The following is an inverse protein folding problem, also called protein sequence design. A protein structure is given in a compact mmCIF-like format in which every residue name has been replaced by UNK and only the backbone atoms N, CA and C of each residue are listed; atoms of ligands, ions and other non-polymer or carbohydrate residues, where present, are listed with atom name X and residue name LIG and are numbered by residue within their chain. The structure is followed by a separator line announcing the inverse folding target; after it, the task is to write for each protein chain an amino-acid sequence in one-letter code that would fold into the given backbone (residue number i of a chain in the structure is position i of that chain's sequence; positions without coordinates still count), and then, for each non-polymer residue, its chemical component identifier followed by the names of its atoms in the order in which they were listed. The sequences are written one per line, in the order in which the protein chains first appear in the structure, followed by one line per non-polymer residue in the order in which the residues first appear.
data_IF_610594084463
#
_entry.id   IF_610594084463
#
_cell.length_a   1.000
_cell.length_b   1.000
_cell.length_c   1.000
_cell.angle_alpha   90.00
_cell.angle_beta   90.00
_cell.angle_gamma   90.00
#
_symmetry.space_group_name_H-M   'P 1'
#
loop_
_entity.id
_entity.type
_entity.pdbx_description
1 polymer ?
#
# COMPACT_ATOMS: atom_id res chain seq x y z
N UNK A 1 -47.65 37.55 -35.25
CA UNK A 1 -48.73 38.72 -34.69
C UNK A 1 -48.25 37.92 -33.00
N UNK A 2 -47.01 39.14 -32.87
CA UNK A 2 -47.02 40.28 -31.82
C UNK A 2 -48.03 40.73 -30.73
N UNK A 3 -47.65 40.92 -29.61
CA UNK A 3 -46.70 41.20 -28.82
C UNK A 3 -46.24 41.24 -27.45
N UNK A 4 -45.37 41.65 -27.33
CA UNK A 4 -44.55 41.52 -25.75
C UNK A 4 -45.10 43.09 -24.29
N UNK A 5 -44.49 42.74 -23.42
CA UNK A 5 -44.52 43.93 -22.23
C UNK A 5 -43.69 43.55 -21.33
N UNK A 6 -42.76 43.29 -20.67
CA UNK A 6 -41.65 44.38 -19.80
C UNK A 6 -42.51 44.96 -18.59
N UNK A 7 -41.44 45.30 -17.06
CA UNK A 7 -39.80 45.54 -17.13
C UNK A 7 -40.19 45.50 -15.26
N UNK A 8 -39.02 45.98 -14.75
CA UNK A 8 -38.52 46.70 -13.36
C UNK A 8 -38.93 45.61 -12.48
N UNK A 9 -37.53 45.45 -11.81
CA UNK A 9 -36.67 46.15 -11.00
C UNK A 9 -37.13 46.27 -9.58
N UNK A 10 -36.41 45.71 -8.86
CA UNK A 10 -35.84 46.16 -7.40
C UNK A 10 -34.97 45.92 -7.10
N UNK A 11 -33.37 46.12 -6.88
CA UNK A 11 -32.48 46.24 -6.16
C UNK A 11 -31.98 46.24 -4.96
N UNK A 12 -31.66 45.33 -3.90
CA UNK A 12 -30.55 45.91 -2.52
C UNK A 12 -30.65 44.86 -2.00
N UNK A 13 -29.24 44.89 -2.44
CA UNK A 13 -27.71 44.41 -1.05
C UNK A 13 -28.33 43.62 0.42
N UNK A 14 -28.07 42.50 0.51
CA UNK A 14 -27.39 41.57 1.36
C UNK A 14 -26.04 40.65 1.23
N UNK A 15 -24.75 41.48 1.12
CA UNK A 15 -23.58 40.46 0.86
C UNK A 15 -23.20 40.01 2.13
N UNK A 16 -22.66 39.02 2.28
CA UNK A 16 -21.94 38.82 2.98
C UNK A 16 -22.23 37.33 4.46
N UNK A 17 -21.63 36.16 4.55
CA UNK A 17 -20.26 35.52 4.81
C UNK A 17 -20.37 34.00 5.21
N UNK A 18 -19.78 33.53 4.36
CA UNK A 18 -18.42 32.37 4.84
C UNK A 18 -19.04 31.25 5.51
N UNK A 19 -19.25 29.71 5.63
CA UNK A 19 -18.55 28.83 5.61
C UNK A 19 -19.09 27.48 7.25
N UNK A 20 -19.74 26.21 6.29
CA UNK A 20 -19.41 25.27 6.73
C UNK A 20 -20.75 24.36 6.02
N UNK A 21 -19.66 23.25 5.56
CA UNK A 21 -19.25 22.02 5.90
C UNK A 21 -18.21 21.28 4.76
N UNK A 22 -17.48 21.21 4.37
CA UNK A 22 -16.77 19.91 3.66
C UNK A 22 -15.92 18.99 4.74
N UNK A 23 -16.51 17.77 4.99
CA UNK A 23 -15.98 16.33 5.78
C UNK A 23 -16.08 14.98 4.41
N UNK A 24 -15.18 14.72 4.44
CA UNK A 24 -15.01 13.52 3.67
C UNK A 24 -14.63 13.87 2.16
N UNK A 25 -13.37 13.81 2.28
CA UNK A 25 -12.37 13.22 1.02
C UNK A 25 -10.79 13.51 1.59
N UNK A 26 -10.21 12.92 1.61
CA UNK A 26 -8.63 12.28 1.36
C UNK A 26 -8.55 11.12 2.32
N UNK A 27 -7.98 10.53 1.59
CA UNK A 27 -6.68 9.26 1.96
C UNK A 27 -6.45 8.22 1.02
N UNK A 28 -6.09 8.35 0.21
CA UNK A 28 -4.79 7.50 -0.45
C UNK A 28 -4.28 8.49 -1.65
N UNK A 29 -2.83 8.82 -1.31
CA UNK A 29 -1.78 9.58 -1.77
C UNK A 29 -0.39 9.46 -1.43
N UNK A 30 0.27 8.85 -2.03
CA UNK A 30 1.90 8.78 -1.62
C UNK A 30 2.62 7.65 -1.97
N UNK A 31 3.56 7.05 -2.75
CA UNK A 31 4.34 8.42 -3.29
C UNK A 31 5.13 7.70 -5.05
N UNK A 32 5.35 8.80 -6.00
CA UNK A 32 5.73 7.88 -6.93
C UNK A 32 6.88 9.46 -6.95
N UNK A 33 8.35 9.47 -7.57
CA UNK A 33 9.29 10.05 -8.67
C UNK A 33 10.82 9.54 -8.67
N UNK A 34 10.71 9.26 -10.27
CA UNK A 34 11.97 9.51 -10.89
C UNK A 34 13.15 8.85 -10.69
N UNK A 35 13.42 8.05 -11.68
CA UNK A 35 14.42 7.49 -12.00
C UNK A 35 14.93 7.79 -14.02
N UNK A 36 15.75 8.47 -14.26
CA UNK A 36 16.36 8.34 -15.61
C UNK A 36 17.77 8.00 -15.27
N UNK A 37 18.12 7.45 -17.10
CA UNK A 37 19.34 6.68 -17.46
C UNK A 37 20.86 7.32 -16.85
N UNK A 38 21.63 7.68 -16.42
CA UNK A 38 22.75 8.03 -17.00
C UNK A 38 24.22 6.59 -17.21
N UNK A 39 24.61 7.63 -18.39
CA UNK A 39 25.78 6.13 -18.76
C UNK A 39 27.10 6.28 -17.92
N UNK A 40 27.48 4.79 -18.67
CA UNK A 40 28.99 4.40 -17.70
C UNK A 40 30.41 5.27 -18.42
N UNK A 41 31.38 5.86 -17.43
CA UNK A 41 32.58 5.87 -18.07
C UNK A 41 33.00 5.24 -17.11
N UNK A 42 34.59 4.57 -17.23
CA UNK A 42 35.31 4.06 -16.34
C UNK A 42 36.56 4.71 -16.30
N UNK A 43 37.47 4.72 -15.31
CA UNK A 43 38.83 4.59 -15.31
C UNK A 43 39.07 6.25 -14.42
N UNK A 44 40.58 6.08 -14.09
CA UNK A 44 41.24 4.88 -12.59
C UNK A 44 42.18 5.83 -11.32
N UNK A 45 42.27 5.07 -10.54
CA UNK A 45 43.35 5.16 -9.55
C UNK A 45 43.08 6.21 -8.40
N UNK A 46 43.17 6.16 -7.15
CA UNK A 46 44.60 6.31 -6.32
C UNK A 46 44.17 5.68 -4.79
N UNK A 47 45.39 4.72 -4.03
CA UNK A 47 45.16 4.28 -3.09
C UNK A 47 45.40 6.00 -2.17
N UNK A 48 44.55 5.77 -0.71
CA UNK A 48 45.23 6.41 0.20
C UNK A 48 44.24 5.71 1.59
N UNK A 49 45.68 5.54 2.12
CA UNK A 49 45.01 4.76 3.50
C UNK A 49 43.98 5.05 4.77
N UNK A 50 42.75 4.60 4.76
CA UNK A 50 42.40 5.11 5.99
C UNK A 50 42.03 4.61 7.62
N UNK A 51 42.48 4.93 8.42
CA UNK A 51 42.16 4.09 9.77
C UNK A 51 40.93 3.56 10.30
N UNK A 52 40.97 1.95 10.24
CA UNK A 52 39.79 2.09 11.44
C UNK A 52 39.58 2.48 12.49
N UNK A 53 38.61 3.11 12.65
CA UNK A 53 37.93 3.45 14.02
C UNK A 53 37.07 1.79 14.73
N UNK A 54 37.69 1.51 15.80
CA UNK A 54 37.10 0.35 16.82
C UNK A 54 35.89 0.36 16.92
N UNK A 55 35.19 -1.04 16.49
CA UNK A 55 33.89 -1.58 16.41
C UNK A 55 33.55 -1.86 18.24
N UNK A 56 32.29 -0.59 18.01
CA UNK A 56 31.32 -0.70 19.72
C UNK A 56 30.75 -2.12 19.64
N UNK A 57 30.41 -2.60 20.74
CA UNK A 57 29.70 -4.07 20.96
C UNK A 57 27.74 -3.34 20.52
N UNK A 58 27.01 -4.36 19.82
CA UNK A 58 26.32 -4.22 19.51
C UNK A 58 24.85 -4.16 20.69
N UNK A 59 24.11 -3.35 20.78
CA UNK A 59 23.51 -3.38 22.00
C UNK A 59 22.19 -4.74 21.86
N UNK A 60 22.10 -5.44 22.45
CA UNK A 60 20.83 -6.35 22.39
C UNK A 60 20.12 -6.14 22.12
N UNK A 61 19.05 -7.01 21.39
CA UNK A 61 17.64 -6.40 21.42
C UNK A 61 16.88 -6.40 22.49
N UNK A 62 15.77 -5.13 22.47
CA UNK A 62 14.75 -5.27 23.80
C UNK A 62 13.78 -6.56 22.90
N UNK A 63 13.30 -6.96 24.75
CA UNK A 63 12.40 -8.23 24.23
C UNK A 63 11.23 -7.59 23.66
N UNK A 64 10.90 -8.22 22.49
CA UNK A 64 9.82 -8.40 21.81
C UNK A 64 8.73 -8.11 22.82
N UNK A 65 7.30 -7.30 22.97
CA UNK A 65 6.12 -7.31 23.29
C UNK A 65 5.19 -8.73 22.83
N UNK A 66 4.74 -9.41 23.72
CA UNK A 66 4.42 -10.51 23.64
C UNK A 66 2.87 -10.19 23.17
N UNK A 67 2.67 -11.08 21.52
CA UNK A 67 1.69 -10.65 21.18
C UNK A 67 0.02 -10.75 21.63
N UNK A 68 -1.05 -10.20 21.66
CA UNK A 68 -1.87 -10.12 22.29
C UNK A 68 -2.78 -11.78 22.21
N UNK A 69 -2.60 -13.07 22.63
CA UNK A 69 -3.36 -14.11 22.34
C UNK A 69 -4.63 -13.66 21.62
N UNK A 70 -5.03 -14.01 20.05
CA UNK A 70 -6.04 -14.19 19.46
C UNK A 70 -6.53 -15.40 19.74
N UNK A 71 -7.78 -15.84 20.34
CA UNK A 71 -8.83 -16.77 20.64
C UNK A 71 -8.59 -17.64 19.66
N UNK A 72 -8.54 -18.82 19.68
CA UNK A 72 -8.29 -20.11 18.68
C UNK A 72 -10.07 -19.84 18.00
N UNK A 73 -9.97 -19.28 16.56
CA UNK A 73 -10.98 -19.88 15.94
C UNK A 73 -11.44 -21.05 15.72
N UNK A 74 -12.88 -21.14 16.31
CA UNK A 74 -13.35 -22.72 16.21
C UNK A 74 -14.12 -22.71 14.50
N UNK A 75 -12.89 -23.30 14.00
CA UNK A 75 -13.52 -23.54 12.91
C UNK A 75 -14.91 -25.24 12.45
N UNK A 76 -15.64 -24.61 12.56
CA UNK A 76 -16.47 -25.46 12.28
C UNK A 76 -16.59 -24.75 10.76
N UNK A 77 -15.94 -26.27 9.88
CA UNK A 77 -16.15 -25.92 8.44
C UNK A 77 -17.51 -26.39 8.21
N UNK A 78 -17.86 -25.12 7.23
CA UNK A 78 -19.00 -24.43 6.81
C UNK A 78 -19.39 -25.74 5.61
N UNK A 79 -21.39 -25.56 5.44
CA UNK A 79 -21.30 -26.83 4.88
C UNK A 79 -20.88 -26.96 3.61
N UNK A 80 -20.73 -27.63 2.81
CA UNK A 80 -19.70 -27.80 1.54
C UNK A 80 -20.43 -26.90 0.45
N UNK A 81 -19.15 -26.39 -0.03
CA UNK A 81 -19.66 -25.12 -1.07
C UNK A 81 -21.03 -25.32 -1.82
N UNK A 82 -21.92 -24.46 -2.65
CA UNK A 82 -22.94 -24.95 -2.71
C UNK A 82 -23.00 -24.39 -4.65
N UNK A 83 -21.92 -23.46 -5.10
CA UNK A 83 -21.68 -22.99 -6.16
C UNK A 83 -20.19 -22.91 -6.12
N UNK A 84 -19.83 -22.98 -7.61
CA UNK A 84 -18.09 -22.89 -8.31
C UNK A 84 -17.91 -21.89 -8.95
N UNK A 85 -16.79 -21.26 -8.90
CA UNK A 85 -16.73 -20.19 -10.73
C UNK A 85 -15.53 -19.62 -10.80
N UNK A 86 -15.00 -19.38 -11.79
CA UNK A 86 -13.62 -18.91 -12.07
C UNK A 86 -13.78 -17.41 -11.42
N UNK A 87 -12.28 -17.17 -10.99
CA UNK A 87 -12.05 -15.57 -10.45
C UNK A 87 -10.43 -15.63 -10.70
N UNK A 88 -9.98 -14.52 -10.88
CA UNK A 88 -8.47 -14.26 -11.30
C UNK A 88 -8.32 -12.65 -11.22
N UNK A 89 -7.14 -12.57 -10.99
CA UNK A 89 -6.68 -10.67 -10.95
C UNK A 89 -5.34 -11.11 -11.54
N UNK A 90 -5.51 -10.40 -12.75
CA UNK A 90 -3.99 -10.17 -14.10
C UNK A 90 -3.45 -9.16 -14.63
N UNK A 91 -1.94 -9.02 -13.56
CA UNK A 91 -1.42 -7.20 -14.98
C UNK A 91 -0.66 -7.52 -16.28
N UNK A 92 -1.21 -6.93 -16.86
CA UNK A 92 -0.93 -7.01 -18.41
C UNK A 92 -0.01 -5.61 -19.03
N UNK A 93 1.09 -6.15 -19.70
CA UNK A 93 1.39 -4.78 -20.86
C UNK A 93 1.54 -5.49 -22.29
N UNK A 94 1.09 -4.21 -23.06
CA UNK A 94 0.51 -4.53 -24.04
C UNK A 94 0.98 -2.92 -24.78
N UNK A 95 0.27 -3.48 -26.26
CA UNK A 95 -0.18 -2.38 -27.16
C UNK A 95 -1.97 -2.47 -28.04
N UNK A 96 -1.79 -0.89 -27.75
CA UNK A 96 -2.68 -0.93 -29.46
C UNK A 96 -2.43 -0.14 -29.88
N UNK A 97 -2.58 -0.75 -31.16
CA UNK A 97 -1.89 -0.54 -32.50
C UNK A 97 -0.12 -0.31 -31.93
N UNK A 98 0.40 0.80 -32.31
CA UNK A 98 1.39 1.45 -32.17
C UNK A 98 2.05 2.05 -30.66
N UNK A 99 0.97 1.84 -29.81
CA UNK A 99 1.09 2.73 -28.59
C UNK A 99 0.93 1.42 -26.78
N UNK A 100 2.04 1.37 -26.61
CA UNK A 100 2.20 0.85 -25.05
C UNK A 100 0.94 1.48 -24.38
N UNK A 101 0.74 0.27 -23.85
CA UNK A 101 -0.13 0.11 -22.63
C UNK A 101 -0.14 -0.85 -21.32
N UNK A 102 -0.57 -0.11 -20.27
CA UNK A 102 -0.76 -1.24 -18.85
C UNK A 102 -2.31 -1.39 -19.03
N UNK A 103 -2.57 -2.91 -18.40
CA UNK A 103 -3.75 -3.21 -18.00
C UNK A 103 -4.02 -4.03 -16.81
N UNK A 104 -5.26 -3.84 -16.27
CA UNK A 104 -5.22 -4.54 -15.05
C UNK A 104 -6.57 -5.08 -15.07
N UNK A 105 -6.55 -6.48 -14.92
CA UNK A 105 -8.09 -7.43 -15.19
C UNK A 105 -8.13 -8.04 -14.22
N UNK A 106 -9.70 -8.11 -13.92
CA UNK A 106 -10.35 -9.41 -13.03
C UNK A 106 -11.14 -9.86 -13.58
N UNK A 107 -11.32 -11.11 -13.35
CA UNK A 107 -12.52 -12.02 -13.88
C UNK A 107 -13.64 -12.26 -12.72
N UNK A 108 -14.68 -12.29 -12.35
CA UNK A 108 -15.59 -13.18 -11.33
C UNK A 108 -16.49 -13.81 -12.25
N UNK A 109 -16.75 -14.94 -12.27
CA UNK A 109 -17.59 -15.82 -13.20
C UNK A 109 -17.24 -15.98 -14.52
N UNK A 110 -18.47 -14.30 -15.17
CA UNK A 110 -18.52 -14.40 -16.51
C UNK A 110 -18.31 -12.95 -16.85
N UNK A 111 -18.12 -11.98 -15.11
CA UNK A 111 -17.79 -10.86 -15.66
C UNK A 111 -16.47 -10.49 -15.65
N UNK A 112 -16.10 -9.66 -16.64
CA UNK A 112 -14.91 -9.11 -16.64
C UNK A 112 -14.50 -7.53 -16.88
N UNK A 113 -13.86 -6.99 -15.95
CA UNK A 113 -13.33 -5.76 -15.33
C UNK A 113 -12.01 -5.07 -15.31
N UNK A 114 -11.72 -4.00 -14.89
CA UNK A 114 -10.08 -3.65 -15.13
C UNK A 114 -10.58 -2.24 -15.40
N UNK A 115 -8.53 -1.89 -15.43
CA UNK A 115 -8.45 -0.41 -15.63
C UNK A 115 -7.30 -0.08 -16.61
N UNK A 116 -6.83 0.36 -17.74
CA UNK A 116 -5.66 0.40 -18.73
C UNK A 116 -4.83 2.12 -18.31
N UNK A 117 -3.81 2.40 -18.96
CA UNK A 117 -3.44 3.57 -19.47
C UNK A 117 -2.86 3.06 -20.21
N UNK A 118 -1.88 4.81 -21.41
CA UNK A 118 -1.56 4.29 -21.82
C UNK A 118 -0.01 4.68 -21.05
N UNK A 119 1.27 4.26 -21.83
CA UNK A 119 2.45 4.53 -21.12
C UNK A 119 2.93 6.21 -21.27
N UNK A 120 3.58 6.78 -20.46
CA UNK A 120 4.46 6.17 -18.97
C UNK A 120 2.71 6.16 -18.31
N UNK A 121 2.98 4.98 -17.33
CA UNK A 121 1.48 4.94 -16.71
C UNK A 121 1.94 5.64 -15.31
N UNK A 122 0.86 5.85 -14.33
CA UNK A 122 1.35 6.20 -12.55
C UNK A 122 -0.16 5.68 -12.37
N UNK A 123 -0.28 5.07 -10.56
CA UNK A 123 -1.19 4.93 -10.20
C UNK A 123 -2.75 5.60 -9.98
N UNK A 124 -2.58 7.13 -10.68
CA UNK A 124 -3.59 7.93 -11.02
C UNK A 124 -4.10 8.08 -12.04
N UNK A 125 -3.12 7.53 -12.86
CA UNK A 125 -3.39 7.49 -14.59
C UNK A 125 -4.02 6.00 -15.03
N UNK A 126 -4.09 4.69 -14.13
CA UNK A 126 -4.41 3.36 -14.51
C UNK A 126 -5.99 3.76 -14.35
N UNK A 127 -6.45 4.61 -13.35
CA UNK A 127 -7.83 4.98 -13.26
C UNK A 127 -8.98 5.53 -14.00
N UNK A 128 -8.35 6.07 -15.19
CA UNK A 128 -8.96 6.82 -15.63
C UNK A 128 -9.46 6.28 -16.81
N UNK A 129 -9.36 5.26 -17.08
CA UNK A 129 -10.12 4.41 -18.03
C UNK A 129 -10.46 3.13 -17.84
N UNK A 130 -11.39 2.88 -17.49
CA UNK A 130 -12.49 1.78 -16.90
C UNK A 130 -13.13 0.81 -18.11
N UNK A 131 -12.75 -0.34 -17.75
CA UNK A 131 -13.31 -1.83 -18.48
C UNK A 131 -13.97 -2.34 -18.02
N UNK A 132 -15.03 -2.34 -18.56
CA UNK A 132 -16.23 -3.26 -17.89
C UNK A 132 -16.91 -4.58 -19.26
N UNK A 133 -16.91 -5.64 -19.23
CA UNK A 133 -17.60 -6.45 -19.94
C UNK A 133 -17.80 -8.12 -19.47
N UNK A 134 -18.02 -8.85 -20.60
CA UNK A 134 -18.09 -10.73 -20.28
C UNK A 134 -17.33 -11.09 -20.57
N UNK A 135 -17.14 -12.68 -19.98
CA UNK A 135 -16.34 -13.76 -20.55
C UNK A 135 -17.41 -13.97 -21.96
N UNK A 136 -17.38 -14.44 -22.89
CA UNK A 136 -17.75 -15.34 -24.13
C UNK A 136 -17.20 -16.30 -24.13
N UNK A 137 -18.17 -17.46 -24.99
CA UNK A 137 -17.60 -18.68 -25.51
C UNK A 137 -16.17 -18.99 -26.05
N UNK A 138 -15.96 -17.98 -27.17
CA UNK A 138 -14.77 -17.56 -27.89
C UNK A 138 -13.48 -16.61 -27.27
N UNK A 139 -14.14 -15.86 -26.29
CA UNK A 139 -13.21 -14.50 -25.84
C UNK A 139 -13.95 -13.75 -24.50
N UNK A 140 -13.14 -12.61 -24.85
CA UNK A 140 -14.15 -11.39 -23.98
C UNK A 140 -14.43 -10.60 -24.85
N UNK A 141 -15.49 -10.15 -24.20
CA UNK A 141 -16.20 -8.69 -24.83
C UNK A 141 -16.00 -7.68 -23.96
N UNK A 142 -15.56 -6.25 -24.12
CA UNK A 142 -15.30 -5.23 -23.23
C UNK A 142 -15.49 -3.77 -23.69
N UNK A 143 -16.26 -3.02 -22.84
CA UNK A 143 -16.41 -1.83 -23.02
C UNK A 143 -15.45 -1.18 -22.40
N UNK A 144 -15.12 -0.31 -22.74
CA UNK A 144 -14.22 1.06 -22.34
C UNK A 144 -15.17 2.54 -21.93
N UNK A 145 -14.42 3.09 -20.65
CA UNK A 145 -15.35 4.23 -20.32
C UNK A 145 -14.14 5.44 -19.39
N UNK A 146 -14.40 6.33 -20.35
CA UNK A 146 -13.46 7.98 -19.46
C UNK A 146 -13.87 8.13 -18.08
N UNK A 147 -13.39 7.77 -17.13
CA UNK A 147 -13.92 7.89 -15.91
C UNK A 147 -13.65 9.29 -15.77
N UNK A 148 -12.67 9.99 -16.06
CA UNK A 148 -12.95 11.79 -16.25
C UNK A 148 -13.91 12.50 -17.13
N UNK A 149 -14.54 12.29 -17.79
CA UNK A 149 -15.64 12.74 -18.53
C UNK A 149 -16.81 13.40 -17.98
N UNK A 150 -17.22 14.64 -17.48
CA UNK A 150 -18.34 14.98 -16.87
C UNK A 150 -19.63 14.25 -17.17
N UNK A 151 -20.75 14.13 -16.17
CA UNK A 151 -21.70 13.59 -15.69
C UNK A 151 -21.54 12.63 -15.29
N UNK A 152 -22.50 11.72 -14.30
CA UNK A 152 -22.87 10.66 -13.84
C UNK A 152 -22.62 9.27 -14.83
N UNK A 153 -23.14 9.03 -15.97
CA UNK A 153 -22.81 8.32 -16.73
C UNK A 153 -21.61 8.88 -18.04
N UNK A 154 -20.82 7.73 -17.77
CA UNK A 154 -19.55 7.65 -18.10
C UNK A 154 -19.92 7.25 -19.88
N UNK A 155 -19.53 8.21 -20.72
CA UNK A 155 -19.46 7.37 -22.25
C UNK A 155 -18.91 6.48 -22.58
N UNK A 156 -19.00 5.17 -23.17
CA UNK A 156 -18.24 4.19 -24.02
C UNK A 156 -17.73 5.30 -24.87
N UNK A 157 -16.04 5.06 -24.81
CA UNK A 157 -15.17 5.39 -25.38
C UNK A 157 -14.50 4.30 -26.54
N UNK A 158 -14.67 2.92 -26.53
CA UNK A 158 -13.82 2.08 -26.90
C UNK A 158 -14.55 0.88 -26.98
N UNK A 159 -14.23 -0.21 -27.31
CA UNK A 159 -14.74 -1.51 -27.36
C UNK A 159 -13.94 -2.79 -27.64
N UNK A 160 -13.85 -3.34 -27.01
CA UNK A 160 -12.84 -4.78 -27.20
C UNK A 160 -13.27 -5.49 -27.38
N UNK A 161 -12.58 -6.63 -28.50
CA UNK A 161 -13.08 -7.81 -28.23
C UNK A 161 -11.37 -8.50 -28.49
N UNK A 162 -11.01 -9.96 -27.20
CA UNK A 162 -10.41 -10.56 -27.11
C UNK A 162 -10.33 -11.84 -26.79
N UNK A 163 -9.27 -12.39 -27.42
CA UNK A 163 -9.52 -14.09 -27.25
C UNK A 163 -7.78 -14.34 -26.55
N UNK A 164 -7.75 -15.18 -25.43
CA UNK A 164 -6.21 -15.96 -25.13
C UNK A 164 -5.37 -16.20 -26.04
N UNK A 165 -4.28 -16.02 -25.94
CA UNK A 165 -3.21 -16.16 -26.83
C UNK A 165 -1.83 -16.92 -25.87
N UNK A 166 -2.09 -18.07 -25.40
CA UNK A 166 -0.68 -18.71 -24.29
C UNK A 166 -1.52 -17.75 -23.26
N UNK A 167 -0.58 -17.31 -22.63
CA UNK A 167 -0.56 -16.56 -20.98
C UNK A 167 -1.00 -15.20 -21.15
N UNK A 168 -1.31 -14.54 -22.90
CA UNK A 168 -1.17 -13.40 -23.03
C UNK A 168 -2.54 -13.35 -23.91
N UNK A 169 -3.07 -12.53 -24.21
CA UNK A 169 -4.25 -12.00 -25.08
C UNK A 169 -3.68 -11.27 -26.65
N UNK A 170 -4.67 -11.33 -27.36
CA UNK A 170 -4.62 -10.77 -28.76
C UNK A 170 -6.29 -10.58 -29.22
N UNK A 171 -6.62 -9.60 -29.72
CA UNK A 171 -7.34 -9.02 -30.27
C UNK A 171 -7.62 -7.58 -30.62
N UNK A 172 -8.69 -6.78 -31.11
CA UNK A 172 -9.03 -5.70 -31.20
C UNK A 172 -10.16 -5.12 -30.48
N UNK A 173 -9.38 -3.23 -30.55
CA UNK A 173 -9.76 -2.20 -30.27
C UNK A 173 -11.04 -1.51 -31.20
N UNK A 174 -12.14 -1.05 -30.67
CA UNK A 174 -12.79 -0.83 -31.83
C UNK A 174 -13.38 0.84 -31.39
N UNK A 175 -13.43 1.78 -32.07
CA UNK A 175 -14.46 3.03 -31.57
C UNK A 175 -15.76 3.10 -31.45
N UNK A 176 -16.48 3.69 -30.71
CA UNK A 176 -18.30 3.75 -30.23
C UNK A 176 -18.89 3.53 -31.05
N UNK A 177 -18.59 3.74 -32.44
CA UNK A 177 -19.20 4.34 -33.69
C UNK A 177 -18.44 2.89 -34.99
N UNK A 178 -17.51 2.07 -34.34
CA UNK A 178 -17.26 0.97 -34.73
C UNK A 178 -16.07 1.52 -36.25
N UNK A 179 -16.22 2.84 -36.53
CA UNK A 179 -15.40 3.19 -37.70
C UNK A 179 -13.79 3.17 -37.39
N UNK A 180 -13.41 3.17 -36.56
CA UNK A 180 -12.13 2.90 -36.49
C UNK A 180 -11.84 1.42 -35.64
N UNK A 181 -10.54 0.65 -36.04
CA UNK A 181 -10.05 -0.87 -35.42
C UNK A 181 -9.07 -0.52 -35.51
N UNK A 182 -8.31 -0.82 -34.35
CA UNK A 182 -7.05 -1.45 -34.05
C UNK A 182 -6.50 -2.55 -33.19
N UNK A 183 -5.67 -3.53 -33.75
CA UNK A 183 -4.88 -4.07 -33.33
C UNK A 183 -4.97 -4.20 -31.64
N UNK A 184 -4.73 -5.18 -31.07
CA UNK A 184 -4.42 -5.18 -29.59
C UNK A 184 -4.04 -6.46 -29.19
N UNK A 185 -2.81 -6.77 -28.12
CA UNK A 185 -2.19 -7.35 -27.65
C UNK A 185 -1.61 -7.14 -26.65
N UNK A 186 -2.05 -8.01 -25.71
CA UNK A 186 -1.47 -8.08 -23.80
C UNK A 186 -0.68 -9.21 -23.34
N UNK A 187 0.69 -8.58 -23.06
CA UNK A 187 1.47 -10.46 -22.81
C UNK A 187 1.63 -10.23 -20.59
N UNK A 188 1.36 -11.17 -20.41
CA UNK A 188 2.74 -11.02 -19.31
C UNK A 188 3.55 -10.32 -18.83
N UNK A 189 3.86 -10.11 -17.90
CA UNK A 189 5.13 -9.18 -17.26
C UNK A 189 6.36 -9.83 -17.86
N UNK A 190 7.65 -9.64 -18.31
CA UNK A 190 8.53 -10.13 -18.99
C UNK A 190 9.00 -10.76 -17.64
N UNK A 191 9.68 -12.20 -18.25
CA UNK A 191 10.45 -13.00 -16.66
C UNK A 191 10.18 -13.86 -16.10
N UNK A 192 8.61 -13.91 -15.97
CA UNK A 192 7.91 -14.92 -15.19
C UNK A 192 7.16 -16.01 -15.53
N UNK A 193 6.78 -17.14 -14.93
CA UNK A 193 5.94 -18.36 -16.15
C UNK A 193 4.38 -17.76 -15.96
N UNK A 194 3.79 -18.51 -16.38
CA UNK A 194 2.27 -17.90 -16.62
C UNK A 194 1.98 -19.12 -15.72
N UNK A 195 1.03 -19.02 -14.65
CA UNK A 195 0.41 -19.34 -13.61
C UNK A 195 -0.52 -20.77 -14.16
N UNK A 196 -0.04 -22.16 -13.50
CA UNK A 196 -0.08 -23.14 -14.05
C UNK A 196 -1.73 -23.74 -14.50
N UNK A 197 -2.91 -22.97 -13.86
CA UNK A 197 -3.91 -23.79 -13.60
C UNK A 197 -4.91 -22.73 -13.96
N UNK A 198 -6.08 -23.14 -14.02
CA UNK A 198 -7.21 -22.22 -14.15
C UNK A 198 -7.57 -22.39 -12.58
N UNK A 199 -7.86 -21.15 -11.88
CA UNK A 199 -9.10 -20.83 -10.77
C UNK A 199 -9.92 -20.74 -10.52
N UNK A 200 -10.74 -21.14 -9.73
CA UNK A 200 -12.25 -21.22 -9.36
C UNK A 200 -11.92 -21.08 -7.86
N UNK A 201 -13.22 -20.20 -7.29
CA UNK A 201 -13.59 -20.23 -6.15
C UNK A 201 -14.89 -21.18 -6.03
N UNK A 202 -14.53 -21.84 -4.86
CA UNK A 202 -16.17 -22.37 -4.26
C UNK A 202 -16.53 -21.65 -2.74
N UNK A 203 -17.95 -21.07 -2.90
CA UNK A 203 -18.47 -20.18 -2.55
C UNK A 203 -20.03 -20.94 -1.68
N UNK A 204 -20.71 -20.44 -1.09
CA UNK A 204 -21.83 -20.48 -0.47
C UNK A 204 -23.22 -19.65 -1.30
N UNK A 205 -22.98 -19.21 -2.59
CA UNK A 205 -23.58 -18.42 -3.42
C UNK A 205 -22.94 -17.98 -4.76
N UNK A 206 -23.60 -17.58 -5.89
CA UNK A 206 -23.06 -16.82 -6.97
C UNK A 206 -22.77 -15.63 -6.60
N UNK A 207 -21.64 -14.55 -6.67
CA UNK A 207 -21.57 -13.42 -6.51
C UNK A 207 -22.69 -12.49 -7.58
N UNK A 208 -23.31 -11.24 -7.05
CA UNK A 208 -24.42 -10.54 -7.69
C UNK A 208 -23.37 -10.42 -9.18
N UNK A 209 -24.13 -10.17 -10.02
CA UNK A 209 -23.66 -10.56 -11.42
C UNK A 209 -23.71 -8.39 -11.90
N UNK A 210 -24.12 -7.63 -11.14
CA UNK A 210 -24.22 -6.05 -11.29
C UNK A 210 -22.67 -5.75 -11.18
N UNK A 211 -22.39 -6.23 -10.19
CA UNK A 211 -21.12 -6.08 -9.50
C UNK A 211 -21.13 -4.53 -8.76
N UNK A 212 -22.24 -3.63 -8.16
CA UNK A 212 -22.53 -2.92 -7.12
C UNK A 212 -22.09 -3.56 -6.27
N UNK A 213 -22.01 -2.70 -4.79
CA UNK A 213 -21.61 -3.25 -3.56
C UNK A 213 -22.68 -3.62 -2.83
N UNK A 214 -22.70 -5.14 -2.64
CA UNK A 214 -23.62 -6.02 -2.26
C UNK A 214 -24.02 -6.09 -0.57
N UNK A 215 -24.35 -6.33 -0.24
CA UNK A 215 -24.66 -6.06 1.48
C UNK A 215 -24.32 -7.66 1.89
N UNK A 216 -24.48 -8.57 1.11
CA UNK A 216 -24.48 -10.03 1.19
C UNK A 216 -23.73 -10.68 0.21
N UNK A 217 -22.11 -10.35 0.41
CA UNK A 217 -21.00 -10.91 -0.02
C UNK A 217 -21.08 -12.65 0.11
N UNK A 218 -20.77 -13.26 -0.63
CA UNK A 218 -20.27 -14.89 -0.64
C UNK A 218 -19.18 -15.06 -0.22
N UNK A 219 -19.69 -15.97 1.09
CA UNK A 219 -18.38 -16.93 1.34
C UNK A 219 -17.77 -17.55 0.88
N UNK A 220 -16.73 -17.56 0.37
CA UNK A 220 -15.74 -18.43 0.08
C UNK A 220 -15.21 -19.51 0.73
N UNK A 221 -14.75 -20.47 0.61
CA UNK A 221 -14.36 -21.28 1.38
C UNK A 221 -13.10 -22.30 1.00
N UNK A 222 -13.01 -22.36 0.09
CA UNK A 222 -11.84 -22.95 -0.93
C UNK A 222 -11.17 -21.94 -2.53
N UNK A 223 -9.91 -22.19 -2.21
CA UNK A 223 -9.64 -21.96 -3.95
C UNK A 223 -9.48 -23.57 -4.70
N UNK A 224 -9.77 -23.95 -6.05
CA UNK A 224 -9.76 -24.71 -6.18
C UNK A 224 -8.87 -24.68 -7.86
N UNK A 225 -8.02 -25.83 -7.97
CA UNK A 225 -7.18 -25.35 -9.24
C UNK A 225 -7.24 -26.67 -10.04
N UNK A 226 -7.66 -26.36 -11.28
CA UNK A 226 -7.97 -26.91 -12.50
C UNK A 226 -6.16 -26.79 -13.71
N UNK A 227 -6.34 -27.50 -14.57
CA UNK A 227 -5.42 -28.00 -15.40
C UNK A 227 -5.99 -29.23 -16.71
N UNK A 228 -6.49 -28.55 -17.41
CA UNK A 228 -6.76 -29.51 -18.29
C UNK A 228 -8.57 -29.59 -18.34
N UNK A 229 -9.34 -28.91 -17.41
CA UNK A 229 -10.72 -29.36 -17.17
C UNK A 229 -10.76 -30.37 -15.61
N UNK A 230 -9.58 -30.69 -15.48
CA UNK A 230 -9.24 -31.82 -14.25
C UNK A 230 -8.80 -30.98 -13.11
N UNK A 231 -9.46 -31.65 -11.76
CA UNK A 231 -8.98 -30.51 -10.37
C UNK A 231 -8.27 -30.97 -9.91
N UNK A 232 -7.05 -30.78 -9.69
CA UNK A 232 -5.62 -30.58 -9.44
C UNK A 232 -5.72 -30.78 -7.96
N UNK A 233 -6.06 -29.27 -7.46
CA UNK A 233 -5.99 -29.10 -6.37
C UNK A 233 -6.97 -28.60 -5.54
N UNK A 234 -7.50 -28.40 -3.63
CA UNK A 234 -8.19 -27.77 -3.55
C UNK A 234 -7.69 -27.12 -2.11
N UNK A 235 -7.56 -25.56 -2.03
CA UNK A 235 -6.97 -25.20 -1.13
C UNK A 235 -8.00 -24.27 -0.06
N UNK A 236 -7.76 -24.58 1.32
CA UNK A 236 -8.60 -24.11 1.74
C UNK A 236 -8.46 -22.07 2.13
N UNK A 237 -9.67 -21.88 2.58
CA UNK A 237 -9.92 -20.25 2.79
C UNK A 237 -10.92 -19.91 3.66
N UNK A 238 -10.49 -18.89 4.31
CA UNK A 238 -12.12 -18.41 4.72
C UNK A 238 -12.06 -17.13 4.47
N UNK A 239 -12.24 -16.33 3.41
CA UNK A 239 -12.31 -15.69 2.53
C UNK A 239 -14.17 -14.73 2.20
N UNK A 240 -14.08 -13.37 2.69
CA UNK A 240 -15.29 -12.69 2.89
C UNK A 240 -15.00 -11.73 2.54
N UNK A 241 -15.53 -10.64 1.65
CA UNK A 241 -15.20 -9.27 1.62
C UNK A 241 -16.56 -8.65 2.00
N UNK A 242 -16.01 -6.98 1.42
CA UNK A 242 -17.45 -6.44 1.95
C UNK A 242 -18.38 -5.71 1.46
N UNK A 243 -18.44 -5.38 0.08
CA UNK A 243 -18.77 -5.66 -1.19
C UNK A 243 -18.75 -6.33 -2.11
N UNK A 244 -17.23 -6.90 -2.26
CA UNK A 244 -17.87 -7.74 -3.44
C UNK A 244 -16.73 -8.73 -3.15
N UNK A 245 -16.85 -10.25 -3.72
CA UNK A 245 -15.59 -11.06 -3.24
C UNK A 245 -13.78 -10.20 -3.18
N UNK A 246 -13.23 -10.92 -2.63
CA UNK A 246 -11.87 -11.10 -3.07
C UNK A 246 -11.49 -12.33 -4.31
N UNK A 247 -10.69 -11.54 -4.89
CA UNK A 247 -10.02 -12.06 -6.29
C UNK A 247 -8.64 -12.32 -6.14
N UNK A 248 -8.47 -14.10 -6.26
CA UNK A 248 -7.24 -14.37 -5.97
C UNK A 248 -6.16 -13.54 -7.03
N UNK A 249 -5.32 -13.56 -6.43
CA UNK A 249 -4.12 -12.69 -7.20
C UNK A 249 -2.74 -13.80 -7.09
N UNK A 250 -1.50 -13.92 -8.90
CA UNK A 250 -0.63 -14.45 -8.77
C UNK A 250 0.55 -13.43 -8.92
N UNK A 251 0.76 -13.80 -7.54
CA UNK A 251 2.20 -12.66 -7.43
C UNK A 251 3.54 -13.76 -7.53
N UNK A 252 4.84 -13.72 -7.77
CA UNK A 252 5.74 -14.51 -7.41
C UNK A 252 6.00 -14.10 -6.01
N UNK A 253 5.97 -14.67 -5.13
CA UNK A 253 5.68 -14.04 -3.54
C UNK A 253 7.09 -14.49 -2.72
N UNK A 254 8.07 -15.30 -3.28
CA UNK A 254 9.15 -16.03 -2.72
C UNK A 254 10.60 -16.03 -4.04
N UNK A 255 10.10 -15.28 -4.97
CA UNK A 255 11.14 -14.53 -5.80
C UNK A 255 12.12 -15.76 -6.79
N UNK A 256 11.33 -16.72 -6.91
CA UNK A 256 11.06 -17.90 -7.43
C UNK A 256 11.51 -18.46 -9.21
N UNK A 257 10.72 -16.99 -9.31
CA UNK A 257 10.48 -17.74 -11.05
C UNK A 257 9.22 -17.23 -11.43
N UNK A 258 8.54 -18.14 -10.71
CA UNK A 258 6.85 -19.25 -10.54
C UNK A 258 6.47 -18.26 -10.26
N UNK A 259 4.39 -18.14 -10.44
CA UNK A 259 3.60 -17.44 -9.56
C UNK A 259 2.93 -18.44 -9.11
N UNK A 260 2.87 -17.54 -7.66
CA UNK A 260 1.77 -18.21 -6.19
C UNK A 260 0.77 -17.75 -6.58
N UNK A 261 0.18 -17.60 -4.98
CA UNK A 261 -1.27 -17.23 -4.97
C UNK A 261 -1.92 -16.91 -3.21
N UNK A 262 -1.76 -15.49 -4.23
CA UNK A 262 -2.86 -14.95 -2.70
C UNK A 262 -4.22 -15.01 -2.87
N UNK A 263 -4.91 -14.48 -1.62
CA UNK A 263 -6.20 -14.34 -0.97
C UNK A 263 -6.29 -13.41 -0.10
N UNK A 264 -7.15 -12.19 -0.21
CA UNK A 264 -7.68 -11.53 1.28
C UNK A 264 -8.63 -12.44 1.71
N UNK A 265 -8.61 -12.29 3.05
CA UNK A 265 -9.36 -13.07 4.21
C UNK A 265 -10.58 -12.13 4.35
N UNK A 266 -10.49 -11.11 5.34
CA UNK A 266 -11.38 -9.83 5.44
C UNK A 266 -11.03 -8.49 5.35
N UNK A 267 -12.35 -7.54 5.19
CA UNK A 267 -11.45 -6.29 5.21
C UNK A 267 -11.85 -6.18 7.01
N UNK A 268 -11.21 -5.61 7.43
CA UNK A 268 -11.14 -4.84 9.23
C UNK A 268 -11.46 -3.62 8.33
N UNK A 269 -11.67 -2.67 9.75
CA UNK A 269 -11.55 -1.36 10.14
C UNK A 269 -10.46 -0.41 9.35
N UNK A 270 -9.23 -1.50 9.35
CA UNK A 270 -8.00 -1.09 8.99
C UNK A 270 -6.93 -1.33 7.76
N UNK A 271 -5.76 -0.97 7.58
CA UNK A 271 -5.24 -1.67 6.30
C UNK A 271 -4.84 -3.20 6.72
N UNK A 272 -4.76 -3.33 7.83
CA UNK A 272 -4.53 -5.01 8.20
C UNK A 272 -5.05 -6.12 7.63
N UNK A 273 -5.03 -6.44 6.45
CA UNK A 273 -5.89 -7.11 5.59
C UNK A 273 -5.15 -8.53 5.61
N UNK A 274 -5.51 -9.22 6.58
CA UNK A 274 -4.89 -10.91 6.14
C UNK A 274 -4.97 -11.57 5.17
N UNK A 275 -4.25 -12.09 4.95
CA UNK A 275 -4.09 -12.62 3.40
C UNK A 275 -3.92 -14.28 3.55
N UNK A 276 -4.55 -15.13 3.35
CA UNK A 276 -4.11 -16.80 2.19
C UNK A 276 -3.03 -16.86 1.21
N UNK A 277 -1.91 -17.30 1.95
CA UNK A 277 -1.18 -17.57 0.53
C UNK A 277 -0.38 -19.08 0.36
N UNK A 278 -0.27 -19.46 -1.01
CA UNK A 278 0.30 -20.41 -1.18
C UNK A 278 1.36 -20.21 -2.33
N UNK A 279 2.68 -20.90 -2.02
CA UNK A 279 3.54 -21.13 -3.05
C UNK A 279 3.84 -22.10 -4.24
N UNK A 280 3.86 -21.98 -5.06
CA UNK A 280 4.50 -23.09 -6.19
C UNK A 280 5.04 -24.07 -6.28
N UNK A 281 5.28 -25.14 -5.89
CA UNK A 281 6.26 -25.87 -6.18
C UNK A 281 6.48 -27.08 -7.33
N UNK A 282 7.30 -26.40 -7.87
CA UNK A 282 7.48 -26.19 -9.75
C UNK A 282 7.98 -28.23 -9.91
N UNK A 283 8.79 -28.89 -8.70
CA UNK A 283 8.99 -29.99 -8.58
C UNK A 283 7.58 -30.99 -8.69
N UNK A 284 6.78 -30.50 -7.67
CA UNK A 284 5.37 -31.12 -7.83
C UNK A 284 4.07 -30.65 -8.44
N UNK A 285 4.24 -29.58 -8.92
CA UNK A 285 3.09 -29.38 -9.52
C UNK A 285 1.82 -28.79 -8.98
N UNK A 286 2.24 -28.67 -7.13
CA UNK A 286 1.27 -27.98 -6.39
C UNK A 286 1.46 -27.37 -5.42
N UNK A 287 0.35 -26.46 -4.90
CA UNK A 287 0.55 -25.27 -3.88
C UNK A 287 1.25 -26.17 -2.44
N UNK A 288 1.93 -25.27 -1.81
CA UNK A 288 2.24 -25.02 -0.92
C UNK A 288 1.51 -24.37 0.01
N UNK A 289 1.02 -24.51 1.28
CA UNK A 289 0.17 -23.29 2.03
C UNK A 289 0.97 -23.04 2.72
N UNK A 290 1.46 -21.55 2.79
CA UNK A 290 2.07 -20.18 3.60
C UNK A 290 1.59 -19.64 4.42
N UNK A 291 0.03 -19.50 4.67
CA UNK A 291 -0.58 -18.68 5.30
C UNK A 291 -0.24 -18.29 6.93
N UNK A 292 0.24 -19.40 7.86
CA UNK A 292 0.82 -19.04 8.75
C UNK A 292 2.29 -18.66 9.02
N UNK A 293 2.97 -18.25 7.90
CA UNK A 293 4.05 -17.46 7.33
C UNK A 293 4.14 -16.70 7.16
N UNK A 294 3.02 -15.81 6.84
CA UNK A 294 2.62 -14.75 6.27
C UNK A 294 1.74 -13.95 7.48
N UNK A 295 1.40 -14.50 8.29
CA UNK A 295 0.12 -14.25 9.19
C UNK A 295 0.82 -12.81 9.46
N UNK A 296 1.78 -12.66 10.07
CA UNK A 296 2.23 -10.87 10.51
C UNK A 296 2.54 -10.11 9.25
N UNK A 297 2.15 -10.53 7.93
CA UNK A 297 1.88 -9.81 6.98
C UNK A 297 0.80 -9.46 6.42
N UNK A 298 0.18 -8.53 7.02
CA UNK A 298 -1.00 -7.81 6.73
C UNK A 298 -1.06 -6.69 5.43
N UNK A 299 -1.74 -7.49 4.49
CA UNK A 299 -1.90 -6.48 3.32
C UNK A 299 -0.22 -6.39 2.48
N UNK A 300 0.25 -7.71 2.40
CA UNK A 300 1.84 -7.99 1.97
C UNK A 300 1.97 -7.59 0.58
N UNK A 301 2.69 -6.77 0.25
CA UNK A 301 3.65 -5.92 -1.21
C UNK A 301 5.21 -7.05 -1.42
N UNK A 302 5.10 -6.97 -2.75
CA UNK A 302 6.47 -8.03 -3.41
C UNK A 302 7.06 -7.11 -4.15
N UNK A 303 8.29 -6.96 -3.24
CA UNK A 303 9.41 -6.33 -4.25
C UNK A 303 10.23 -7.22 -4.99
N UNK A 304 9.87 -7.56 -5.99
CA UNK A 304 10.70 -8.45 -7.34
C UNK A 304 12.12 -8.13 -7.30
N UNK A 305 12.56 -6.59 -7.52
CA UNK A 305 13.55 -5.93 -7.88
C UNK A 305 14.60 -6.21 -6.76
N UNK A 306 14.18 -6.04 -5.07
CA UNK A 306 15.14 -6.71 -3.93
C UNK A 306 15.08 -7.43 -3.35
N UNK A 307 14.09 -8.26 -4.17
CA UNK A 307 13.19 -9.90 -3.61
C UNK A 307 12.97 -9.55 -1.71
N UNK A 308 11.76 -8.91 -1.52
CA UNK A 308 11.66 -8.41 -0.27
C UNK A 308 10.07 -8.46 -0.46
N UNK A 309 9.28 -8.75 0.62
CA UNK A 309 7.76 -8.70 0.73
C UNK A 309 7.92 -7.91 2.22
N UNK A 310 6.74 -6.78 1.64
CA UNK A 310 6.65 -5.34 2.97
C UNK A 310 5.57 -5.24 2.99
N UNK A 311 4.90 -4.82 4.06
CA UNK A 311 3.44 -4.14 4.42
C UNK A 311 3.24 -3.00 5.06
N UNK A 312 2.25 -2.18 4.69
CA UNK A 312 2.13 -1.19 6.47
C UNK A 312 1.07 -1.50 7.08
N UNK A 313 1.16 -0.69 8.30
CA UNK A 313 0.40 -1.55 9.31
C UNK A 313 0.08 -0.58 10.38
N UNK A 314 -1.35 -0.40 10.63
CA UNK A 314 -1.76 0.20 11.74
C UNK A 314 -2.09 -0.58 13.05
N UNK A 315 -1.54 -0.01 13.41
CA UNK A 315 -2.17 -0.21 15.26
C UNK A 315 -3.40 0.95 15.72
N UNK A 316 -4.03 0.61 15.93
CA UNK A 316 -5.42 1.54 16.56
C UNK A 316 -5.46 2.96 15.09
N UNK A 317 -5.58 3.84 15.79
CA UNK A 317 -6.16 5.19 15.31
C UNK A 317 -4.50 5.68 14.33
N UNK A 318 -3.54 5.54 15.19
CA UNK A 318 -2.16 6.39 15.37
C UNK A 318 -0.95 5.97 15.45
N UNK A 319 -0.62 4.61 15.30
CA UNK A 319 0.37 3.67 15.07
C UNK A 319 0.49 3.31 13.93
N UNK A 320 1.48 3.86 13.17
CA UNK A 320 1.97 3.16 11.52
C UNK A 320 3.18 2.36 11.62
N UNK A 321 3.43 1.44 10.85
CA UNK A 321 4.35 0.84 10.54
C UNK A 321 4.18 0.31 9.50
N UNK A 322 5.97 0.11 8.78
CA UNK A 322 6.41 -0.79 8.01
C UNK A 322 7.32 -1.92 8.41
N UNK A 323 6.97 -3.12 7.53
CA UNK A 323 7.53 -4.33 8.04
C UNK A 323 8.20 -4.63 6.86
N UNK A 324 9.53 -4.86 6.91
CA UNK A 324 10.32 -5.46 5.55
C UNK A 324 10.64 -6.76 5.84
N UNK A 325 10.89 -7.62 5.39
CA UNK A 325 10.86 -9.53 5.48
C UNK A 325 11.60 -9.82 3.82
N UNK A 326 12.06 -11.46 4.40
CA UNK A 326 12.35 -12.15 3.60
C UNK A 326 12.31 -13.61 3.76
N UNK A 327 12.30 -13.99 2.41
CA UNK A 327 12.54 -15.45 2.69
C UNK A 327 13.38 -16.01 2.83
N UNK A 328 13.86 -17.00 4.11
CA UNK A 328 14.79 -17.41 4.50
C UNK A 328 14.51 -18.79 4.90
N UNK A 329 15.16 -20.15 4.41
CA UNK A 329 14.86 -21.45 4.67
C UNK A 329 13.09 -21.44 4.94
N UNK A 330 12.64 -20.99 4.07
CA UNK A 330 10.97 -21.25 3.74
C UNK A 330 10.26 -20.42 4.77
N UNK A 331 10.68 -19.53 5.67
CA UNK A 331 10.13 -18.87 7.05
C UNK A 331 10.10 -17.16 6.01
N UNK A 332 9.54 -16.20 6.52
CA UNK A 332 9.58 -15.19 6.53
C UNK A 332 10.23 -14.49 7.61
N UNK A 333 11.39 -13.54 7.26
CA UNK A 333 12.50 -13.22 8.34
C UNK A 333 12.36 -11.72 8.25
N UNK A 334 11.71 -10.72 9.18
CA UNK A 334 11.90 -9.33 9.51
C UNK A 334 13.20 -8.99 9.10
N UNK A 335 13.72 -8.71 8.36
CA UNK A 335 15.11 -7.38 7.79
C UNK A 335 15.24 -5.82 8.30
N UNK A 336 13.87 -5.01 8.32
CA UNK A 336 13.46 -3.95 8.61
C UNK A 336 12.81 -3.75 9.84
N UNK A 337 12.09 -2.75 9.97
CA UNK A 337 11.22 -1.88 11.02
C UNK A 337 11.04 -0.64 11.05
N UNK A 338 10.09 -0.13 9.96
CA UNK A 338 10.03 1.16 10.99
C UNK A 338 8.53 1.21 11.42
N UNK A 339 8.70 2.56 12.86
CA UNK A 339 7.08 3.00 13.37
C UNK A 339 7.30 4.28 13.12
N UNK A 340 5.80 4.88 13.82
CA UNK A 340 5.82 6.20 13.61
C UNK A 340 5.61 6.49 14.96
N UNK A 341 6.24 8.19 14.84
CA UNK A 341 6.90 8.00 16.15
C UNK A 341 6.12 10.06 16.11
N UNK A 342 6.98 10.65 17.23
CA UNK A 342 6.67 12.04 17.58
C UNK A 342 7.95 12.82 17.82
N UNK A 343 8.34 13.59 16.78
CA UNK A 343 9.59 14.40 17.08
C UNK A 343 9.12 15.72 17.24
N UNK A 344 9.68 16.08 18.79
CA UNK A 344 9.65 17.41 19.40
C UNK A 344 10.46 18.30 18.47
N UNK A 345 9.42 19.54 18.58
CA UNK A 345 9.72 20.52 17.67
C UNK A 345 9.71 22.06 18.68
N UNK A 346 10.80 22.87 18.85
CA UNK A 346 10.56 23.97 19.15
C UNK A 346 10.55 25.51 18.01
N UNK A 347 9.50 26.34 18.39
CA UNK A 347 9.40 27.15 17.29
C UNK A 347 8.62 28.38 18.06
N UNK A 348 9.77 29.65 17.70
CA UNK A 348 9.15 30.69 18.44
C UNK A 348 9.19 30.37 20.18
N UNK A 349 9.43 29.95 20.77
CA UNK A 349 9.30 29.58 22.52
C UNK A 349 8.92 28.61 22.58
N UNK A 350 7.67 27.89 21.41
CA UNK A 350 6.82 26.94 21.80
C UNK A 350 7.35 25.52 21.37
N UNK A 351 6.91 24.13 22.26
CA UNK A 351 7.54 22.85 21.94
C UNK A 351 6.05 22.56 21.46
N UNK A 352 6.08 21.55 20.27
CA UNK A 352 5.21 20.86 19.75
C UNK A 352 5.78 19.59 19.27
N UNK A 353 4.49 18.64 18.65
CA UNK A 353 5.30 17.37 18.63
C UNK A 353 4.89 16.79 17.28
N UNK A 354 5.62 16.48 16.73
CA UNK A 354 5.61 16.24 15.49
C UNK A 354 5.56 14.81 14.38
N UNK A 355 3.88 14.45 14.24
CA UNK A 355 4.25 12.80 14.00
C UNK A 355 4.93 12.67 12.74
N UNK A 356 5.43 11.73 12.46
CA UNK A 356 6.35 10.95 11.71
C UNK A 356 5.80 9.75 11.34
N UNK A 357 5.60 9.40 10.51
CA UNK A 357 5.53 8.51 9.35
C UNK A 357 6.37 7.08 8.78
N UNK A 358 6.72 6.40 9.14
CA UNK A 358 7.28 5.44 7.80
C UNK A 358 6.67 5.01 6.80
N UNK A 359 7.78 4.89 5.58
CA UNK A 359 7.23 4.63 4.30
C UNK A 359 8.19 3.16 3.81
N UNK A 360 7.89 2.71 2.93
CA UNK A 360 9.01 2.01 2.12
C UNK A 360 8.99 3.15 0.84
N UNK A 361 10.44 2.27 1.15
CA UNK A 361 10.90 3.43 -0.70
C UNK A 361 12.03 2.50 -0.91
N UNK A 362 12.29 1.97 -2.06
CA UNK A 362 13.71 0.75 -3.01
C UNK A 362 14.00 0.08 -1.76
N UNK A 363 13.53 -0.91 -1.19
CA UNK A 363 13.91 -1.89 -0.21
C UNK A 363 13.83 -1.40 0.98
N UNK A 364 13.76 0.06 1.46
CA UNK A 364 13.89 0.33 3.15
C UNK A 364 12.73 1.29 3.77
N UNK A 365 12.40 1.05 4.92
CA UNK A 365 12.42 1.93 5.42
C UNK A 365 12.28 3.80 5.28
N UNK A 366 11.97 4.41 5.06
CA UNK A 366 12.10 5.76 4.86
C UNK A 366 11.08 7.39 6.06
N UNK A 367 11.36 7.90 6.12
CA UNK A 367 11.10 8.68 7.04
C UNK A 367 10.54 10.28 6.39
N UNK A 368 9.79 10.19 5.08
CA UNK A 368 9.77 11.44 4.07
C UNK A 368 10.11 12.83 5.37
N UNK A 369 9.07 12.60 5.96
CA UNK A 369 8.73 13.81 7.18
C UNK A 369 9.77 13.86 8.13
N UNK A 370 11.11 13.16 8.20
CA UNK A 370 11.62 13.30 9.35
C UNK A 370 13.01 14.93 9.05
N UNK A 371 13.40 14.97 10.25
CA UNK A 371 14.67 15.96 10.49
C UNK A 371 16.19 15.48 9.64
N UNK A 372 16.33 16.11 8.13
CA UNK A 372 17.00 15.47 7.35
C UNK A 372 18.19 16.75 7.83
N UNK A 373 19.64 16.16 8.39
CA UNK A 373 20.78 16.70 8.12
C UNK A 373 21.79 16.70 6.33
N UNK A 374 21.91 18.34 6.33
CA UNK A 374 22.02 18.92 4.76
C UNK A 374 23.78 19.16 4.89
N UNK A 375 24.38 18.50 5.94
CA UNK A 375 25.66 19.17 6.25
C UNK A 375 25.96 20.49 7.42
N UNK A 376 25.52 21.66 7.23
CA UNK A 376 25.89 22.73 8.49
C UNK A 376 24.33 23.09 9.20
N UNK A 377 23.63 22.39 8.57
CA UNK A 377 22.23 22.79 8.98
C UNK A 377 21.10 21.38 9.55
N UNK A 378 20.28 20.80 9.89
CA UNK A 378 18.86 20.41 9.97
C UNK A 378 18.28 20.93 9.30
N UNK A 379 17.31 20.37 8.41
CA UNK A 379 15.96 21.33 7.93
C UNK A 379 14.71 21.25 8.63
N UNK A 380 14.53 21.93 8.82
CA UNK A 380 13.66 22.81 9.85
C UNK A 380 12.34 21.95 9.33
N UNK A 381 11.61 21.93 10.44
CA UNK A 381 10.33 21.20 9.97
C UNK A 381 9.55 22.05 10.41
N UNK A 382 8.18 22.16 9.12
CA UNK A 382 7.35 22.60 9.59
C UNK A 382 6.48 22.40 10.90
N UNK A 383 6.25 23.45 11.92
CA UNK A 383 5.55 23.04 12.98
C UNK A 383 4.04 23.36 12.86
N UNK A 384 3.55 23.58 11.18
CA UNK A 384 2.06 23.85 11.55
C UNK A 384 1.40 22.38 11.95
N UNK A 385 1.63 21.33 11.15
CA UNK A 385 1.45 20.10 11.16
C UNK A 385 1.36 19.33 12.35
N UNK A 386 2.29 19.99 13.25
CA UNK A 386 2.53 19.45 15.00
C UNK A 386 1.38 19.94 16.09
N UNK A 387 1.14 18.55 16.86
CA UNK A 387 0.45 18.75 18.14
C UNK A 387 1.17 19.65 19.11
N UNK A 388 0.31 21.02 19.80
CA UNK A 388 0.65 21.47 20.45
C UNK A 388 0.87 20.29 22.30
N UNK A 389 0.30 19.92 22.37
CA UNK A 389 0.28 18.74 23.86
C UNK A 389 1.10 17.36 23.17
N UNK A 390 1.81 17.02 24.09
CA UNK A 390 2.61 15.79 23.90
C UNK A 390 1.65 14.44 23.54
N UNK A 391 1.78 13.25 23.07
CA UNK A 391 1.08 12.11 22.76
C UNK A 391 1.14 11.92 24.83
N UNK A 392 -0.22 10.84 24.80
CA UNK A 392 -0.39 10.14 25.90
C UNK A 392 1.34 9.01 26.54
N UNK A 393 1.53 8.97 25.87
CA UNK A 393 2.83 8.03 26.10
C UNK A 393 4.39 8.45 25.75
N UNK A 394 5.45 8.80 26.41
CA UNK A 394 6.53 8.96 26.11
C UNK A 394 7.54 8.42 25.44
N UNK A 395 7.19 6.82 25.25
CA UNK A 395 7.87 5.97 24.64
C UNK A 395 8.41 6.00 23.01
N UNK A 396 7.30 6.77 22.23
CA UNK A 396 7.56 7.22 21.22
C UNK A 396 7.54 8.74 20.82
N UNK A 397 8.20 9.30 22.12
CA UNK A 397 8.88 10.66 21.85
C UNK A 397 9.93 10.28 21.86
N UNK A 398 10.67 10.64 20.66
CA UNK A 398 12.31 10.86 20.73
C UNK A 398 12.84 11.52 19.32
N UNK A 399 14.25 12.06 19.17
CA UNK A 399 14.45 13.33 18.11
C UNK A 399 15.51 12.03 17.32
N UNK A 400 14.97 11.82 16.08
CA UNK A 400 16.05 11.60 14.90
C UNK A 400 16.17 12.09 13.67
N UNK A 401 17.57 12.23 13.51
CA UNK A 401 18.52 12.48 12.15
C UNK A 401 18.47 12.05 11.51
N UNK A 402 18.62 12.24 9.90
CA UNK A 402 18.76 11.28 9.21
C UNK A 402 19.78 11.80 7.76
N UNK A 403 20.74 11.72 7.84
CA UNK A 403 21.74 12.11 6.42
C UNK A 403 21.11 11.39 5.37
N UNK A 404 21.00 12.01 4.27
CA UNK A 404 20.56 12.07 2.69
C UNK A 404 21.83 11.98 2.21
N UNK A 405 22.99 11.44 1.85
CA UNK A 405 24.00 11.83 0.87
C UNK A 405 24.14 12.08 -0.36
N UNK A 406 23.76 13.12 -0.76
CA UNK A 406 23.71 14.09 -1.65
C UNK A 406 24.05 13.89 -2.91
N UNK A 407 25.42 12.78 -3.17
CA UNK A 407 25.57 12.70 -3.80
C UNK A 407 25.64 10.83 -5.02
N UNK A 408 24.17 9.80 -4.20
CA UNK A 408 24.45 8.83 -4.33
C UNK A 408 22.17 8.36 -3.78
N UNK A 409 22.30 9.62 -3.14
CA UNK A 409 21.07 9.21 -2.48
C UNK A 409 20.97 8.63 -1.54
N UNK A 410 21.91 7.98 -0.89
CA UNK A 410 21.86 6.89 0.16
C UNK A 410 21.85 7.62 1.40
N UNK A 411 20.09 6.79 1.98
CA UNK A 411 19.86 7.22 3.65
C UNK A 411 20.72 6.79 4.63
N UNK A 412 21.65 7.47 5.83
CA UNK A 412 21.93 6.97 7.18
C UNK A 412 21.05 7.24 7.57
N UNK A 413 21.21 6.48 8.92
CA UNK A 413 20.90 7.27 10.31
C UNK A 413 21.67 7.88 10.91
N UNK A 414 21.61 8.77 11.33
CA UNK A 414 23.25 9.70 12.37
C UNK A 414 23.06 9.85 14.06
N UNK A 415 21.52 9.75 14.02
CA UNK A 415 20.72 10.47 15.49
C UNK A 415 19.97 10.14 16.31
N UNK A 416 19.54 9.25 16.81
CA UNK A 416 18.57 9.10 17.77
C UNK A 416 18.53 9.23 19.48
N UNK A 417 17.32 10.03 19.71
CA UNK A 417 17.48 10.13 21.35
C UNK A 417 16.56 10.08 22.03
N UNK A 418 15.59 9.07 22.73
CA UNK A 418 14.63 8.97 23.31
C UNK A 418 14.21 10.32 24.73
N UNK A 419 13.00 10.19 25.08
CA UNK A 419 13.06 10.50 25.73
C UNK A 419 13.51 10.30 26.90
N UNK A 420 14.25 11.00 28.29
CA UNK A 420 14.62 10.38 29.33
C UNK A 420 13.86 11.04 30.64
N UNK A 421 13.76 10.21 31.90
CA UNK A 421 13.31 10.61 33.16
C UNK A 421 14.50 11.41 34.26
N UNK A 422 13.90 12.45 34.60
CA UNK A 422 14.90 13.08 35.40
C UNK A 422 13.95 13.60 36.75
N UNK A 423 14.67 13.75 37.72
CA UNK A 423 14.39 13.76 38.64
C UNK A 423 14.18 15.24 39.25
N UNK A 424 12.68 16.11 39.33
CA UNK A 424 12.98 17.67 39.98
C UNK A 424 12.15 18.01 40.92
N UNK A 425 11.88 18.63 41.38
CA UNK A 425 11.73 19.65 42.38
C UNK A 425 10.66 20.48 41.91
N UNK A 426 9.03 20.27 42.28
CA UNK A 426 8.15 20.73 41.63
C UNK A 426 6.92 21.33 42.92
N UNK A 427 6.79 22.39 43.00
CA UNK A 427 6.02 22.96 44.56
C UNK A 427 6.67 22.27 45.35
N UNK A 428 7.83 21.65 45.96
CA UNK A 428 8.42 21.22 46.99
C UNK A 428 8.19 19.85 47.14
N UNK A 429 7.96 19.00 45.83
CA UNK A 429 7.95 17.32 45.82
C UNK A 429 8.32 16.88 44.73
N UNK A 430 9.51 16.29 44.69
CA UNK A 430 9.89 15.46 43.80
C UNK A 430 9.32 14.68 42.97
N UNK A 431 9.78 14.73 41.84
CA UNK A 431 8.92 14.26 40.87
C UNK A 431 9.74 14.15 39.59
N UNK A 432 9.51 12.82 38.36
CA UNK A 432 10.37 12.70 37.91
C UNK A 432 9.88 13.32 36.22
N UNK A 433 10.21 13.76 35.35
CA UNK A 433 9.64 14.72 34.60
C UNK A 433 10.43 14.48 33.41
N UNK A 434 9.72 13.79 32.23
CA UNK A 434 10.11 14.14 30.88
C UNK A 434 11.38 15.02 30.49
N UNK A 435 12.40 14.63 30.05
CA UNK A 435 13.87 15.10 29.72
C UNK A 435 14.07 14.97 28.21
N UNK A 436 13.87 15.74 27.42
CA UNK A 436 13.50 15.61 26.34
C UNK A 436 14.79 16.66 25.25
N UNK A 437 14.99 15.81 24.20
CA UNK A 437 15.90 16.38 23.01
C UNK A 437 15.17 16.98 22.29
N UNK A 438 15.19 17.64 21.56
CA UNK A 438 14.31 18.57 20.70
C UNK A 438 14.90 19.36 19.63
N UNK A 439 14.29 19.85 18.28
CA UNK A 439 14.59 20.28 17.23
C UNK A 439 14.46 21.68 17.59
N UNK A 440 15.33 23.13 17.41
CA UNK A 440 15.17 24.64 17.60
C UNK A 440 15.55 25.31 16.76
N UNK A 441 14.48 25.86 15.93
CA UNK A 441 14.65 26.77 14.61
C UNK A 441 16.22 26.27 13.85
N UNK A 442 16.03 24.93 13.68
CA UNK A 442 16.43 23.91 12.90
C UNK A 442 18.20 23.72 13.09
N UNK A 443 18.21 23.58 14.75
CA UNK A 443 19.28 23.03 15.30
C UNK A 443 19.05 22.14 16.24
N UNK A 444 19.87 21.10 16.80
CA UNK A 444 19.85 20.49 17.55
C UNK A 444 20.21 20.96 19.20
N UNK A 445 18.62 20.85 20.16
CA UNK A 445 19.32 22.20 21.15
C UNK A 445 19.66 21.10 22.00
N UNK A 446 19.94 21.73 23.26
CA UNK A 446 20.58 20.41 24.63
C UNK A 446 19.16 20.21 25.10
N UNK A 447 18.77 18.90 25.42
CA UNK A 447 17.86 18.62 26.25
C UNK A 447 17.08 19.44 27.40
N UNK A 448 15.77 19.29 27.39
CA UNK A 448 15.08 20.27 28.35
C UNK A 448 14.09 19.30 29.15
N UNK A 449 14.35 19.55 30.34
CA UNK A 449 12.96 18.86 31.23
C UNK A 449 11.70 19.82 31.32
N UNK A 450 10.80 19.14 31.16
CA UNK A 450 9.64 19.63 30.93
C UNK A 450 8.99 19.21 32.27
N UNK A 451 9.00 20.72 32.93
CA UNK A 451 8.52 20.47 34.33
C UNK A 451 7.12 20.97 34.62
N UNK A 452 6.45 20.50 33.83
CA UNK A 452 4.62 20.90 34.09
C UNK A 452 4.51 19.61 34.90
N UNK A 453 3.48 19.91 35.92
CA UNK A 453 3.35 18.70 36.71
C UNK A 453 1.91 17.71 36.14
N UNK A 454 1.77 18.15 35.24
CA UNK A 454 0.96 17.04 33.69
C UNK A 454 1.33 15.77 33.22
N UNK A 455 2.61 16.19 33.38
CA UNK A 455 3.65 15.43 32.51
C UNK A 455 4.94 14.58 33.56
N UNK A 456 4.52 14.81 34.47
CA UNK A 456 5.41 14.22 35.98
C UNK A 456 4.82 13.60 36.55
N UNK A 457 5.60 12.29 37.04
CA UNK A 457 5.19 10.94 38.11
C UNK A 457 5.95 11.33 38.86
N UNK A 458 5.07 11.28 40.15
CA UNK A 458 5.62 11.74 41.59
C UNK A 458 6.63 10.59 41.90
N UNK A 459 7.69 11.27 42.67
CA UNK A 459 8.29 9.52 42.95
C UNK A 459 7.77 9.01 44.41
N UNK A 460 7.68 7.88 44.27
CA UNK A 460 7.47 6.86 45.86
C UNK A 460 8.37 7.44 46.58
#
# INVERSE_FOLDING_TARGET
MSNPISRRRSWRDFASIRRASRCARLMLLGAAVLAGPVAHAQSPGTAAHAHAPAVAPAAAPAPAAAPLAVPPATTTMPKSPAVEFPAWSASYQGKIANRNIRVELQRVADHVSGNYCYEPCDSNKILKLRLDGSWQANGVAIQEYDQTAAGKEKPVTGRWDMRTDGAGWTGTWASPDGKRSLPLTLNTAPGGHAFPYEIRLAADRMPDPSGDCATDVPHVTQVRLYKDGKLVQTLPTDSQGTCRIFVPETADINFDGWPDLTLAQFLPAGPNIPTSAWLYQPGTGKMEDVTAAMEDMTSPNFDAANKLVWDFQRNGCCDHFVTVAKWQGGKLVQVEQGESFFQPVRSKGKISYCYVMPTYHNGHVEYPDVTWNVGDRLLPRDPSSCQSEPPDSWDRVHMEVYLRDTRNGEISHEYSEAVQMESVEINGKSMRCPYIQLLDDGHAENAVTLKNPKYCTAEK
#
